data_IF_917320420937
#
_entry.id   IF_917320420937
#
_cell.length_a   1.000
_cell.length_b   1.000
_cell.length_c   1.000
_cell.angle_alpha   90.00
_cell.angle_beta   90.00
_cell.angle_gamma   90.00
#
_symmetry.space_group_name_H-M   'P 1'
#
loop_
_entity.id
_entity.type
_entity.pdbx_description
1 polymer ?
#
# COMPACT_ATOMS: atom_id res chain seq x y z
N UNK A 1 -3.36 -0.62 15.31
CA UNK A 1 -3.27 -1.95 14.36
C UNK A 1 -1.92 -2.10 13.55
N UNK A 2 -1.97 -3.60 12.74
CA UNK A 2 -0.68 -3.69 11.94
C UNK A 2 -1.18 -3.24 10.92
N UNK A 3 0.25 -2.66 9.95
CA UNK A 3 -0.06 -2.30 8.74
C UNK A 3 -0.01 -3.53 7.61
N UNK A 4 -0.98 -3.87 7.12
CA UNK A 4 -1.40 -5.24 6.14
C UNK A 4 -2.27 -5.20 4.97
N UNK A 5 -1.79 -5.87 3.99
CA UNK A 5 -2.76 -5.91 2.57
C UNK A 5 -4.07 -6.10 2.98
N UNK A 6 -4.46 -7.01 3.91
CA UNK A 6 -5.79 -7.28 4.48
C UNK A 6 -6.63 -6.41 5.02
N UNK A 7 -5.82 -5.16 5.86
CA UNK A 7 -6.70 -4.12 6.36
C UNK A 7 -6.69 -2.71 6.09
N UNK A 8 -5.79 -2.57 5.29
CA UNK A 8 -5.24 -1.19 4.40
C UNK A 8 -6.55 -1.06 2.88
N UNK A 9 -7.41 0.55 2.85
CA UNK A 9 -7.95 0.50 2.04
C UNK A 9 -7.53 2.07 1.68
N UNK A 10 -7.75 2.68 0.42
CA UNK A 10 -7.81 4.01 -0.22
C UNK A 10 -9.16 4.75 0.58
N UNK A 11 -8.82 5.84 1.03
CA UNK A 11 -10.29 6.60 1.14
C UNK A 11 -10.13 8.45 0.82
N UNK A 12 -10.52 9.05 1.05
CA UNK A 12 -10.66 10.21 0.99
C UNK A 12 -10.82 10.84 2.38
N UNK A 13 -10.51 12.32 2.48
CA UNK A 13 -10.07 12.88 3.98
C UNK A 13 -11.58 12.67 5.05
N UNK A 14 -12.77 13.02 4.13
CA UNK A 14 -13.77 13.18 4.75
C UNK A 14 -14.35 11.77 5.11
N UNK A 15 -13.77 10.97 4.42
CA UNK A 15 -14.29 9.35 4.99
C UNK A 15 -13.20 8.87 6.18
N UNK A 16 -12.23 9.61 5.64
CA UNK A 16 -10.76 8.62 6.88
C UNK A 16 -11.37 9.24 8.36
N UNK A 17 -11.46 10.65 8.28
CA UNK A 17 -12.30 11.29 9.33
C UNK A 17 -13.39 10.93 10.22
N UNK A 18 -14.46 10.63 9.04
CA UNK A 18 -15.52 10.24 9.73
C UNK A 18 -15.50 8.58 10.65
N UNK A 19 -14.50 7.47 9.63
CA UNK A 19 -14.05 6.33 10.33
C UNK A 19 -13.54 6.94 11.89
N UNK A 20 -12.62 7.82 12.15
CA UNK A 20 -12.09 8.82 13.26
C UNK A 20 -11.68 7.15 14.25
N UNK A 21 -10.36 6.67 13.99
CA UNK A 21 -10.28 5.51 14.55
C UNK A 21 -10.84 4.06 14.67
N UNK A 22 -12.29 3.92 14.32
CA UNK A 22 -13.18 3.01 14.45
C UNK A 22 -12.98 1.80 13.70
N UNK A 23 -13.56 0.69 13.53
CA UNK A 23 -13.91 0.02 12.51
C UNK A 23 -14.89 0.58 11.40
N UNK A 24 -14.79 -0.09 10.19
CA UNK A 24 -15.57 0.32 9.28
C UNK A 24 -17.42 0.02 10.15
N UNK A 25 -17.26 -1.42 10.72
CA UNK A 25 -18.53 -1.54 10.87
C UNK A 25 -18.93 -0.77 12.42
N UNK A 26 -18.01 -0.45 13.37
CA UNK A 26 -18.49 0.30 14.38
C UNK A 26 -18.52 1.98 13.67
N UNK A 27 -17.96 2.17 12.48
CA UNK A 27 -18.24 3.54 12.14
C UNK A 27 -19.90 3.37 10.95
N UNK A 28 -20.43 2.65 10.76
CA UNK A 28 -21.52 2.14 10.16
C UNK A 28 -21.31 2.55 8.58
N UNK A 29 -19.80 1.96 8.00
CA UNK A 29 -19.22 2.24 6.85
C UNK A 29 -19.21 1.37 6.03
N UNK A 30 -19.24 0.82 4.73
CA UNK A 30 -19.23 -0.74 4.38
C UNK A 30 -17.86 -0.11 3.31
N UNK A 31 -16.96 -1.33 3.11
CA UNK A 31 -15.94 -1.23 2.12
C UNK A 31 -16.87 -1.31 0.69
N UNK A 32 -15.97 -1.09 -0.22
CA UNK A 32 -16.55 -0.80 -1.76
C UNK A 32 -15.96 -2.15 -2.10
N UNK A 33 -14.34 -2.51 -1.49
CA UNK A 33 -14.00 -3.73 -1.85
C UNK A 33 -13.00 -4.40 -1.08
N UNK A 34 -13.24 -5.54 -0.29
CA UNK A 34 -12.53 -6.38 -0.04
C UNK A 34 -10.94 -6.06 -0.22
N UNK A 35 -10.16 -5.43 0.77
CA UNK A 35 -8.36 -5.48 0.73
C UNK A 35 -7.92 -7.23 0.94
N UNK A 36 -7.16 -6.78 -0.36
CA UNK A 36 -6.06 -8.12 -0.19
C UNK A 36 -4.86 -8.27 -0.92
N UNK A 37 -4.46 -9.24 -0.68
CA UNK A 37 -2.63 -8.49 -1.17
C UNK A 37 -2.88 -8.92 -3.02
N UNK A 38 -1.94 -7.72 -3.56
CA UNK A 38 -2.12 -8.00 -4.93
C UNK A 38 -1.73 -9.35 -5.89
N UNK A 39 -2.12 -9.67 -6.56
CA UNK A 39 -1.41 -10.74 -7.25
C UNK A 39 0.36 -10.12 -7.81
N UNK A 40 1.08 -10.78 -7.74
CA UNK A 40 2.26 -10.00 -8.97
C UNK A 40 2.03 -10.07 -10.26
N UNK A 41 2.49 -9.13 -10.71
CA UNK A 41 2.43 -9.37 -12.27
C UNK A 41 3.45 -9.19 -12.50
N UNK A 42 4.33 -10.10 -14.10
CA UNK A 42 5.21 -10.22 -14.62
C UNK A 42 5.58 -8.86 -15.60
N UNK A 43 4.62 -8.43 -15.47
CA UNK A 43 4.54 -6.48 -16.72
C UNK A 43 5.22 -5.84 -15.86
N UNK A 44 4.60 -5.70 -14.16
CA UNK A 44 5.60 -4.62 -13.52
C UNK A 44 6.79 -4.45 -13.42
N UNK A 45 7.41 -5.90 -13.36
CA UNK A 45 9.06 -6.05 -13.49
C UNK A 45 9.50 -5.72 -14.91
N UNK A 46 9.30 -6.04 -15.96
CA UNK A 46 9.42 -5.60 -17.05
C UNK A 46 9.13 -3.97 -17.10
N UNK A 47 8.24 -3.40 -17.08
CA UNK A 47 8.47 -2.00 -16.40
C UNK A 47 9.66 -1.34 -16.05
N UNK A 48 9.43 -1.69 -14.64
CA UNK A 48 10.60 -1.34 -14.02
C UNK A 48 12.02 -1.50 -14.60
N UNK A 49 12.25 -2.55 -15.30
CA UNK A 49 13.49 -2.50 -16.04
C UNK A 49 14.34 -1.59 -17.15
N UNK A 50 12.89 -1.05 -17.18
CA UNK A 50 13.27 0.33 -18.50
C UNK A 50 13.81 1.40 -17.87
N UNK A 51 14.86 1.78 -18.50
CA UNK A 51 16.12 3.47 -18.60
C UNK A 51 15.81 4.42 -17.80
N UNK A 52 14.06 4.55 -17.92
CA UNK A 52 13.85 6.04 -17.28
C UNK A 52 13.98 5.60 -15.96
N UNK A 53 13.57 4.08 -15.63
CA UNK A 53 13.46 4.12 -14.02
C UNK A 53 14.74 3.74 -13.25
N UNK A 54 15.97 3.99 -13.79
CA UNK A 54 16.89 3.31 -13.05
C UNK A 54 17.56 4.52 -11.97
N UNK A 55 17.13 5.49 -12.01
CA UNK A 55 16.73 6.32 -10.60
C UNK A 55 16.07 5.33 -9.30
N UNK A 56 15.07 4.67 -9.68
CA UNK A 56 14.42 3.81 -9.15
C UNK A 56 15.12 2.65 -8.59
N UNK A 57 16.16 2.34 -8.73
CA UNK A 57 17.01 0.64 -8.58
C UNK A 57 17.11 1.39 -7.13
N UNK A 58 17.61 2.52 -6.89
CA UNK A 58 18.11 2.64 -5.27
C UNK A 58 17.45 2.49 -3.93
N UNK A 59 15.35 2.49 -4.45
CA UNK A 59 14.37 2.43 -3.82
C UNK A 59 13.92 0.81 -3.50
N UNK A 60 14.09 0.37 -4.86
CA UNK A 60 13.96 -1.10 -5.14
C UNK A 60 14.58 -2.39 -4.55
N UNK A 61 16.28 -1.72 -4.30
CA UNK A 61 17.07 -2.86 -3.92
C UNK A 61 16.71 -3.29 -2.35
N UNK A 62 16.99 -4.07 -2.13
CA UNK A 62 16.81 -5.14 -1.01
C UNK A 62 17.57 -4.46 0.32
N UNK A 63 18.39 -3.64 0.04
CA UNK A 63 19.49 -3.09 0.90
C UNK A 63 18.46 -1.35 1.02
N UNK A 64 17.87 -0.98 0.31
CA UNK A 64 17.36 0.09 0.67
C UNK A 64 16.48 -0.20 2.26
N UNK A 65 15.50 -1.21 1.97
CA UNK A 65 14.60 -1.62 3.28
C UNK A 65 15.18 -2.39 4.14
N UNK A 66 16.00 -2.97 4.21
CA UNK A 66 16.81 -3.92 5.56
C UNK A 66 17.38 -2.89 6.06
N UNK A 67 18.30 -1.45 6.14
CA UNK A 67 19.31 -0.92 6.90
C UNK A 67 17.74 0.26 7.68
N UNK A 68 17.99 -0.26 8.44
CA UNK A 68 17.59 0.70 9.86
C UNK A 68 18.31 2.11 10.16
N UNK A 69 17.04 3.26 9.58
CA UNK A 69 17.53 4.61 9.75
C UNK A 69 18.08 5.10 10.84
N UNK A 70 18.91 5.39 10.94
CA UNK A 70 19.56 5.99 12.50
C UNK A 70 19.04 7.46 12.92
#
# INVERSE_FOLDING_TARGET
>A
GKSSWENIVCCCIKCNVKKGGRTPEQAHMHLITKPVKPKRSPVINIRLADERYQSWKQFLDTAYWTVELK
#
